data_IF_444219239956
#
_entry.id   IF_444219239956
#
_cell.length_a   1.000
_cell.length_b   1.000
_cell.length_c   1.000
_cell.angle_alpha   90.00
_cell.angle_beta   90.00
_cell.angle_gamma   90.00
#
_symmetry.space_group_name_H-M   'P 1'
#
loop_
_entity.id
_entity.type
_entity.pdbx_description
1 polymer ?
#
# COMPACT_ATOMS: atom_id res chain seq x y z
N UNK A 1 26.06 -11.26 -5.65
CA UNK A 1 25.02 -11.86 -5.20
C UNK A 1 24.50 -11.36 -4.08
N UNK A 2 23.84 -10.29 -4.00
CA UNK A 2 22.86 -9.94 -2.76
C UNK A 2 22.04 -10.67 -2.22
N UNK A 3 22.40 -12.06 -1.16
CA UNK A 3 21.30 -12.60 -0.79
C UNK A 3 20.55 -11.53 -0.06
N UNK A 4 19.11 -11.34 -0.60
CA UNK A 4 17.94 -10.99 0.07
C UNK A 4 17.65 -11.34 1.38
N UNK A 5 18.00 -10.67 2.92
CA UNK A 5 17.79 -11.37 3.68
C UNK A 5 16.47 -11.78 4.27
N UNK A 6 15.59 -12.59 4.11
CA UNK A 6 14.53 -12.70 4.28
C UNK A 6 13.46 -11.69 5.53
N UNK A 7 14.57 -11.41 6.19
CA UNK A 7 14.21 -9.45 7.12
C UNK A 7 14.04 -8.40 6.61
N UNK A 8 14.02 -8.68 5.55
CA UNK A 8 13.70 -7.20 4.26
C UNK A 8 12.34 -7.37 3.96
N UNK A 9 11.93 -8.78 3.52
CA UNK A 9 10.27 -9.30 3.32
C UNK A 9 9.10 -8.88 4.19
N UNK A 10 7.78 -8.05 4.06
CA UNK A 10 7.23 -7.72 5.08
C UNK A 10 5.59 -7.56 4.34
N UNK A 11 4.77 -8.17 5.06
CA UNK A 11 3.59 -8.44 4.53
C UNK A 11 2.83 -7.04 4.94
N UNK A 12 2.07 -6.78 4.08
CA UNK A 12 1.47 -5.40 4.02
C UNK A 12 -0.41 -5.85 3.87
N UNK A 13 -1.01 -5.11 4.96
CA UNK A 13 -2.59 -5.19 4.71
C UNK A 13 -3.23 -3.91 4.64
N UNK A 14 -3.71 -4.33 2.97
CA UNK A 14 -4.10 -3.21 2.12
C UNK A 14 -5.39 -3.06 2.51
N UNK A 15 -6.44 -2.20 2.69
CA UNK A 15 -7.76 -1.63 2.40
C UNK A 15 -7.81 -0.40 1.40
N UNK A 16 -8.49 -1.18 0.34
CA UNK A 16 -9.52 -0.09 -0.62
C UNK A 16 -10.89 0.07 -0.55
N UNK A 17 -10.95 1.33 -0.24
CA UNK A 17 -12.61 1.75 -0.49
C UNK A 17 -12.48 2.98 -1.85
N UNK A 18 -13.95 3.15 -2.12
CA UNK A 18 -14.10 3.62 -3.49
C UNK A 18 -15.43 4.43 -3.14
N UNK A 19 -15.95 5.08 -4.08
CA UNK A 19 -16.88 6.26 -3.98
C UNK A 19 -18.28 5.49 -3.87
N UNK A 20 -18.32 3.98 -4.40
CA UNK A 20 -19.52 2.85 -4.45
C UNK A 20 -19.73 2.20 -3.20
N UNK A 21 -18.93 2.62 -2.16
CA UNK A 21 -18.29 1.64 -1.16
C UNK A 21 -18.51 0.56 -1.18
N UNK A 22 -17.56 0.47 -2.53
CA UNK A 22 -17.15 -0.97 -2.80
C UNK A 22 -15.44 -1.33 -1.62
N UNK A 23 -15.52 -1.96 -0.65
CA UNK A 23 -14.89 -2.89 -0.09
C UNK A 23 -13.65 -3.68 -0.40
N UNK A 24 -12.48 -3.93 -0.76
CA UNK A 24 -11.47 -4.81 -1.42
C UNK A 24 -10.57 -4.77 0.01
N UNK A 25 -10.39 -5.58 0.66
CA UNK A 25 -9.19 -6.03 2.02
C UNK A 25 -8.31 -7.41 1.33
N UNK A 26 -6.90 -6.96 0.97
CA UNK A 26 -5.79 -7.86 0.86
C UNK A 26 -4.82 -7.78 1.31
N UNK A 27 -3.87 -8.52 1.12
CA UNK A 27 -2.13 -8.66 1.97
C UNK A 27 -1.50 -8.91 0.50
N UNK A 28 -0.22 -8.26 0.93
CA UNK A 28 0.65 -8.41 -0.34
C UNK A 28 1.75 -8.33 0.74
N UNK A 29 3.18 -9.65 0.11
CA UNK A 29 4.11 -9.70 0.29
C UNK A 29 5.65 -8.32 -0.67
N UNK A 30 6.06 -7.53 0.31
CA UNK A 30 6.93 -6.95 -0.36
C UNK A 30 8.51 -6.72 0.00
N UNK A 31 9.47 -6.51 -1.01
CA UNK A 31 10.86 -5.88 -0.20
C UNK A 31 10.89 -4.67 0.94
N UNK A 32 11.09 -4.61 1.58
CA UNK A 32 11.74 -3.45 2.07
C UNK A 32 12.44 -2.16 0.80
N UNK A 33 13.17 -3.21 0.40
CA UNK A 33 14.35 -2.28 -0.20
C UNK A 33 13.47 -2.04 -2.25
N UNK A 34 12.12 -2.29 -1.96
CA UNK A 34 11.12 -2.12 -3.10
C UNK A 34 10.73 -0.55 -2.93
N UNK A 35 10.43 -0.05 -4.33
CA UNK A 35 9.78 1.20 -4.49
C UNK A 35 8.66 1.02 -3.97
N UNK A 36 7.73 2.40 -3.56
CA UNK A 36 6.59 2.70 -3.24
C UNK A 36 5.75 1.91 -4.81
N UNK A 37 6.15 2.95 -5.57
CA UNK A 37 6.00 2.24 -6.79
C UNK A 37 5.18 0.90 -7.61
N UNK A 38 6.02 -0.08 -6.81
CA UNK A 38 5.68 -1.71 -6.85
C UNK A 38 4.56 -2.27 -5.86
N UNK A 39 4.40 -1.29 -5.02
CA UNK A 39 3.03 -1.69 -4.36
C UNK A 39 1.86 -1.13 -5.43
N UNK A 40 1.71 -0.38 -5.61
CA UNK A 40 0.94 0.33 -6.73
C UNK A 40 0.83 -0.40 -7.79
N UNK A 41 1.65 -1.08 -8.42
CA UNK A 41 1.81 -2.18 -9.41
C UNK A 41 0.58 -3.07 -8.70
N UNK A 42 1.04 -3.63 -7.84
CA UNK A 42 0.27 -4.94 -7.28
C UNK A 42 -1.11 -4.81 -7.01
N UNK A 43 -1.36 -3.71 -6.22
CA UNK A 43 -2.76 -2.67 -6.17
C UNK A 43 -3.56 -3.33 -7.24
N UNK A 44 -2.97 -2.55 -8.19
CA UNK A 44 -3.79 -2.24 -9.75
C UNK A 44 -3.96 -3.71 -9.81
N UNK A 45 -2.91 -4.67 -10.12
CA UNK A 45 -3.26 -6.24 -10.81
C UNK A 45 -4.47 -6.67 -10.35
N UNK A 46 -4.29 -6.56 -8.67
CA UNK A 46 -5.28 -7.04 -7.80
C UNK A 46 -6.42 -6.54 -7.96
N UNK A 47 -6.39 -5.05 -8.09
CA UNK A 47 -7.93 -4.06 -8.24
C UNK A 47 -8.36 -4.32 -9.31
N UNK A 48 -7.96 -4.41 -10.11
CA UNK A 48 -8.14 -4.78 -11.59
C UNK A 48 -9.58 -5.71 -11.77
N UNK A 49 -9.84 -6.96 -11.55
CA UNK A 49 -10.86 -7.71 -11.55
C UNK A 49 -11.98 -7.23 -11.06
N UNK A 50 -11.62 -6.56 -10.00
CA UNK A 50 -12.83 -6.09 -8.67
C UNK A 50 -13.41 -5.06 -9.30
N UNK A 51 -13.00 -3.93 -10.35
CA UNK A 51 -12.98 -2.80 -10.60
C UNK A 51 -13.51 -2.60 -12.02
N UNK A 52 -14.79 -1.53 -12.31
CA UNK A 52 -15.30 -1.83 -14.12
C UNK A 52 -14.14 -0.77 -14.71
N UNK A 53 -13.52 -0.12 -14.11
CA UNK A 53 -12.74 0.68 -14.12
C UNK A 53 -11.24 0.41 -13.77
N UNK A 54 -10.49 0.68 -14.15
CA UNK A 54 -9.15 0.01 -13.31
C UNK A 54 -8.78 1.51 -12.55
N UNK A 55 -8.31 1.73 -11.22
CA UNK A 55 -7.93 3.30 -11.01
C UNK A 55 -6.70 3.47 -11.51
N UNK A 56 -6.15 4.01 -12.44
CA UNK A 56 -5.27 4.41 -12.89
C UNK A 56 -4.51 5.49 -12.10
N UNK A 57 -5.31 6.44 -11.47
CA UNK A 57 -4.87 7.18 -10.16
C UNK A 57 -5.45 6.98 -8.97
N UNK A 58 -4.48 6.66 -7.84
CA UNK A 58 -5.28 6.16 -6.55
C UNK A 58 -3.88 6.74 -5.48
N UNK A 59 -3.90 7.19 -4.60
CA UNK A 59 -2.77 7.43 -3.62
C UNK A 59 -2.98 6.30 -2.63
N UNK A 60 -1.59 6.15 -1.91
CA UNK A 60 -1.83 5.08 -1.08
C UNK A 60 -1.37 5.65 0.03
N UNK A 61 -1.86 5.45 1.41
CA UNK A 61 -1.64 6.22 2.50
C UNK A 61 -1.56 5.19 3.51
N UNK A 62 -0.29 5.48 4.64
CA UNK A 62 0.26 4.55 5.71
C UNK A 62 -0.84 4.99 6.93
N UNK A 63 -1.56 4.14 7.71
CA UNK A 63 -2.10 3.75 9.12
C UNK A 63 -1.38 3.04 9.53
N UNK A 64 -1.00 3.86 10.59
CA UNK A 64 -0.36 3.44 12.13
C UNK A 64 -1.83 2.98 12.91
N UNK A 65 -1.81 2.51 14.14
CA UNK A 65 -3.06 2.74 14.87
C UNK A 65 -2.64 3.45 15.87
N UNK A 66 -1.59 3.46 15.98
CA UNK A 66 -0.91 4.29 17.11
C UNK A 66 -0.89 5.88 16.77
N UNK A 67 -0.53 6.64 15.59
CA UNK A 67 -0.44 7.52 14.76
C UNK A 67 -2.11 8.04 14.44
N UNK A 68 -2.40 9.36 15.05
CA UNK A 68 -3.26 10.59 14.36
C UNK A 68 -2.62 10.81 12.92
N UNK A 69 -1.47 10.53 12.57
CA UNK A 69 -0.95 11.21 10.92
C UNK A 69 -1.14 10.26 9.91
N UNK A 70 -2.00 10.17 8.99
CA UNK A 70 -2.39 9.40 8.02
C UNK A 70 -0.73 9.96 6.96
N UNK A 71 0.29 9.56 6.34
CA UNK A 71 1.17 9.47 5.64
C UNK A 71 1.07 9.39 4.04
N UNK A 72 0.67 10.23 3.17
CA UNK A 72 1.13 10.21 1.67
C UNK A 72 2.21 9.58 1.42
N UNK A 73 2.05 7.95 0.56
CA UNK A 73 3.15 7.48 0.35
C UNK A 73 3.35 7.69 -1.25
N UNK A 74 4.98 8.21 -1.08
CA UNK A 74 5.26 9.05 -3.27
C UNK A 74 6.09 7.40 -3.21
N UNK A 75 5.32 7.28 -4.85
CA UNK A 75 5.81 6.70 -5.43
C UNK A 75 7.80 5.97 -6.04
N UNK A 76 8.52 7.21 -5.72
CA UNK A 76 10.06 7.56 -5.63
C UNK A 76 10.14 7.05 -4.29
N UNK A 77 9.94 6.84 -3.72
CA UNK A 77 10.55 6.45 -2.04
C UNK A 77 10.62 4.74 -1.86
N UNK A 78 11.32 4.71 -1.42
CA UNK A 78 11.88 2.97 -1.03
C UNK A 78 10.36 2.97 0.57
N UNK A 79 10.10 1.72 0.25
CA UNK A 79 9.35 1.48 1.25
C UNK A 79 9.69 1.45 2.98
N UNK A 80 10.85 1.48 3.29
CA UNK A 80 12.20 1.35 4.31
C UNK A 80 11.84 2.93 4.93
N UNK A 81 11.53 3.78 4.26
CA UNK A 81 11.42 5.44 4.35
C UNK A 81 9.99 5.08 5.19
N UNK A 82 9.34 4.40 5.30
CA UNK A 82 7.81 4.33 5.82
C UNK A 82 7.46 3.09 6.99
N UNK A 83 8.11 2.41 6.32
CA UNK A 83 8.01 0.82 7.36
C UNK A 83 9.75 0.54 7.96
N UNK A 84 9.86 1.11 9.16
CA UNK A 84 11.17 0.49 9.44
C UNK A 84 11.48 -0.32 9.93
N UNK A 85 13.04 -1.23 10.54
CA UNK A 85 12.62 -2.53 11.38
C UNK A 85 11.38 -2.46 12.41
N UNK A 86 11.48 -3.49 12.87
CA UNK A 86 10.31 -3.98 14.10
C UNK A 86 9.20 -4.03 13.84
N UNK A 87 8.81 -3.83 13.16
CA UNK A 87 6.89 -3.26 13.00
C UNK A 87 6.43 -4.93 12.92
N UNK A 88 5.18 -4.91 13.82
CA UNK A 88 4.44 -5.93 13.83
C UNK A 88 3.38 -5.91 12.52
N UNK A 89 3.29 -6.85 11.54
CA UNK A 89 3.01 -6.81 10.39
C UNK A 89 1.68 -6.70 10.41
N UNK A 90 0.99 -7.32 11.43
CA UNK A 90 -0.13 -6.95 12.13
C UNK A 90 -0.94 -6.01 11.93
N UNK A 91 0.07 -4.84 12.16
CA UNK A 91 -0.48 -3.21 12.43
C UNK A 91 -0.19 -2.34 11.51
N UNK A 92 0.11 -3.23 10.09
CA UNK A 92 0.52 -2.47 9.27
C UNK A 92 -0.86 -2.46 8.20
N UNK A 93 -1.65 -0.63 8.33
CA UNK A 93 -2.44 -0.70 6.91
C UNK A 93 -2.28 0.01 6.29
N UNK A 94 -2.33 -0.21 4.93
CA UNK A 94 -2.37 0.84 3.80
C UNK A 94 -3.80 1.21 3.34
N UNK A 95 -4.44 2.73 3.05
CA UNK A 95 -5.71 3.13 2.91
C UNK A 95 -5.28 3.06 1.24
N UNK A 96 -6.38 2.54 0.26
CA UNK A 96 -6.02 3.17 -1.08
C UNK A 96 -7.64 3.68 -1.55
N UNK A 97 -7.12 5.27 -2.02
CA UNK A 97 -8.38 5.70 -2.39
C UNK A 97 -7.73 6.43 -3.51
N UNK A 98 -8.89 6.72 -4.65
CA UNK A 98 -9.45 7.36 -5.56
C UNK A 98 -8.81 8.98 -5.26
N UNK A 99 -7.87 9.45 -6.42
CA UNK A 99 -7.97 11.02 -5.91
C UNK A 99 -9.30 11.38 -6.19
N UNK A 100 -9.70 12.66 -5.31
CA UNK A 100 -10.54 13.41 -5.20
C UNK A 100 -11.14 13.71 -6.19
N UNK A 101 -12.32 13.67 -6.65
CA UNK A 101 -12.67 14.48 -8.54
C UNK A 101 -12.62 16.08 -8.04
N UNK A 102 -12.33 16.42 -8.61
CA UNK A 102 -12.22 17.97 -8.74
C UNK A 102 -13.70 18.14 -9.07
N UNK A 103 -14.97 19.13 -7.66
CA UNK A 103 -15.88 19.25 -8.31
C UNK A 103 -16.13 20.26 -9.60
#
# INVERSE_FOLDING_TARGET
>A
MSTTDNSDIISLNLYFCNSQNRNVIFVIKVSKNDLISVIADRVRAILAPHLPVCPHNFHLQQIYPTSIQRICMQPENMISVYFPENLNEDMIHIFVYPPLSPE
#
